data_IF_343250628040
#
_entry.id   IF_343250628040
#
_cell.length_a   1.000
_cell.length_b   1.000
_cell.length_c   1.000
_cell.angle_alpha   90.00
_cell.angle_beta   90.00
_cell.angle_gamma   90.00
#
_symmetry.space_group_name_H-M   'P 1'
#
loop_
_entity.id
_entity.type
_entity.pdbx_description
1 polymer ?
#
# COMPACT_ATOMS: atom_id res chain seq x y z
N UNK A 1 31.07 1.62 44.89
CA UNK A 1 30.69 0.43 44.01
C UNK A 1 29.92 1.25 42.52
N UNK A 2 30.76 1.44 41.59
CA UNK A 2 30.34 2.18 40.58
C UNK A 2 29.64 1.54 39.34
N UNK A 3 28.29 1.08 39.41
CA UNK A 3 27.16 0.27 38.34
C UNK A 3 27.62 1.27 37.53
N UNK A 4 28.50 1.37 36.46
CA UNK A 4 28.50 1.52 35.00
C UNK A 4 27.97 0.30 33.95
N UNK A 5 26.20 0.15 34.03
CA UNK A 5 25.83 -0.17 32.79
C UNK A 5 26.58 0.16 31.94
N UNK A 6 27.29 -0.70 31.74
CA UNK A 6 27.84 -0.78 29.83
C UNK A 6 27.00 -0.72 28.87
N UNK A 7 26.38 0.40 28.45
CA UNK A 7 25.73 0.72 27.40
C UNK A 7 25.79 -0.55 26.12
N UNK A 8 24.57 -1.20 25.37
CA UNK A 8 25.40 -1.55 24.31
C UNK A 8 25.28 -1.11 23.06
N UNK A 9 25.62 -0.78 22.35
CA UNK A 9 25.99 -0.30 21.75
C UNK A 9 25.28 -1.02 19.68
N UNK A 10 24.58 -0.59 19.01
CA UNK A 10 24.14 -1.26 17.86
C UNK A 10 24.43 -0.68 16.53
N UNK A 11 25.00 -0.39 15.63
CA UNK A 11 25.28 0.22 14.23
C UNK A 11 23.92 -0.62 13.60
N UNK A 12 22.98 -0.31 12.83
CA UNK A 12 22.30 -1.44 12.01
C UNK A 12 22.48 -0.70 10.75
N UNK A 13 22.57 -1.42 9.56
CA UNK A 13 23.04 -1.58 8.12
C UNK A 13 22.58 -2.30 7.73
N UNK A 14 21.26 -1.04 6.52
CA UNK A 14 20.19 -1.63 5.70
C UNK A 14 20.68 -1.38 4.35
N UNK A 15 20.45 -2.13 3.93
CA UNK A 15 20.62 -2.70 2.05
C UNK A 15 21.64 -3.89 1.99
N UNK A 16 21.63 -3.63 0.17
CA UNK A 16 21.84 -4.76 -0.10
C UNK A 16 23.68 -4.49 0.12
N UNK A 17 24.46 -5.68 0.11
CA UNK A 17 25.73 -6.04 0.28
C UNK A 17 26.04 -6.14 -1.27
N UNK A 18 27.05 -5.25 -1.28
CA UNK A 18 27.97 -5.41 -2.36
C UNK A 18 29.12 -5.39 -2.18
N UNK A 19 30.25 -6.46 -3.02
CA UNK A 19 31.79 -6.63 -3.07
C UNK A 19 32.41 -5.50 -2.64
N UNK A 20 32.33 -4.61 -3.22
CA UNK A 20 33.00 -3.62 -3.57
C UNK A 20 33.44 -2.91 -1.83
N UNK A 21 32.17 -2.38 -0.84
CA UNK A 21 32.34 -1.92 0.40
C UNK A 21 32.70 -3.15 1.85
N UNK A 22 31.97 -4.42 1.36
CA UNK A 22 31.94 -5.13 3.08
C UNK A 22 33.68 -5.76 2.94
N UNK A 23 34.08 -5.82 1.39
CA UNK A 23 35.78 -6.39 1.67
C UNK A 23 36.36 -4.95 2.62
N UNK A 24 36.36 -4.01 2.47
CA UNK A 24 36.91 -3.20 3.40
C UNK A 24 36.37 -2.75 4.96
N UNK A 25 35.43 -3.75 5.33
CA UNK A 25 34.53 -4.28 6.16
C UNK A 25 35.59 -5.57 6.95
N UNK A 26 36.21 -6.58 5.90
CA UNK A 26 36.70 -7.41 6.86
C UNK A 26 37.66 -7.74 7.89
N UNK A 27 38.08 -6.88 8.13
CA UNK A 27 39.08 -6.53 9.45
C UNK A 27 38.27 -5.91 10.91
N UNK A 28 36.88 -5.62 10.54
CA UNK A 28 36.21 -5.12 12.00
C UNK A 28 35.45 -6.28 11.99
N UNK A 29 34.90 -7.10 11.50
CA UNK A 29 33.94 -8.21 11.45
C UNK A 29 34.43 -9.42 11.49
N UNK A 30 36.06 -9.67 11.47
CA UNK A 30 36.68 -11.09 12.17
C UNK A 30 36.83 -10.01 13.61
N UNK A 31 37.36 -11.40 14.25
CA UNK A 31 37.74 -11.58 15.56
C UNK A 31 38.98 -10.10 16.07
N UNK A 32 39.58 -9.57 15.01
CA UNK A 32 40.32 -8.33 15.38
C UNK A 32 39.39 -7.01 16.21
N UNK A 33 38.23 -6.93 15.28
CA UNK A 33 37.33 -5.72 15.83
C UNK A 33 37.61 -4.34 15.01
N UNK A 34 38.58 -4.22 14.40
CA UNK A 34 39.43 -3.27 13.72
C UNK A 34 39.03 -2.47 12.23
N UNK A 35 38.43 -1.40 13.03
CA UNK A 35 38.03 -0.62 11.45
C UNK A 35 39.57 0.14 10.98
N UNK A 36 39.95 -0.27 9.59
CA UNK A 36 40.89 0.28 8.75
C UNK A 36 39.55 1.56 8.02
N UNK A 37 40.21 2.82 7.99
CA UNK A 37 39.67 3.91 7.05
C UNK A 37 41.02 4.12 5.98
N UNK A 38 40.13 4.63 4.97
CA UNK A 38 41.21 4.69 3.44
C UNK A 38 42.56 5.81 4.30
N UNK A 39 42.03 6.45 5.21
CA UNK A 39 42.58 7.53 5.86
C UNK A 39 44.39 6.55 6.21
N UNK A 40 44.58 5.28 6.39
CA UNK A 40 45.39 5.04 7.64
C UNK A 40 45.02 4.77 9.04
N UNK A 41 44.12 5.67 9.05
CA UNK A 41 43.72 5.18 10.93
C UNK A 41 43.13 4.13 10.99
N UNK A 42 43.40 3.93 12.17
CA UNK A 42 42.60 2.44 12.93
C UNK A 42 40.98 2.75 14.07
N UNK A 43 40.42 2.00 14.00
CA UNK A 43 39.22 2.31 14.79
C UNK A 43 39.02 1.20 15.60
N UNK A 44 39.85 1.08 16.74
CA UNK A 44 39.10 -0.11 17.77
C UNK A 44 37.44 -0.24 18.07
N UNK A 45 36.71 -1.23 17.83
CA UNK A 45 35.30 -1.07 18.11
C UNK A 45 35.46 -1.88 19.63
N UNK A 46 34.81 -1.57 20.19
CA UNK A 46 34.22 -1.94 22.22
C UNK A 46 33.75 -3.28 22.05
N UNK A 47 33.95 -4.16 22.68
CA UNK A 47 33.21 -5.33 23.07
C UNK A 47 31.48 -4.66 23.38
N UNK A 48 31.26 -4.18 23.62
CA UNK A 48 29.55 -3.46 23.46
C UNK A 48 28.92 -2.76 22.17
N UNK A 49 29.97 -3.35 21.54
CA UNK A 49 29.47 -2.54 19.75
C UNK A 49 29.30 -3.78 19.30
N UNK A 50 28.08 -3.46 19.24
CA UNK A 50 27.45 -4.94 17.85
C UNK A 50 26.79 -3.95 16.20
N UNK A 51 27.47 -4.85 15.34
CA UNK A 51 26.91 -4.32 14.00
C UNK A 51 25.75 -5.38 13.40
N UNK A 52 25.07 -5.08 12.75
CA UNK A 52 23.89 -5.76 11.84
C UNK A 52 23.72 -5.03 11.10
N UNK A 53 23.35 -6.53 10.06
CA UNK A 53 23.08 -5.90 8.83
C UNK A 53 21.65 -6.62 8.64
N UNK A 54 20.96 -6.16 7.79
CA UNK A 54 19.82 -6.69 7.29
C UNK A 54 20.02 -6.22 5.87
N UNK A 55 20.42 -6.81 4.78
CA UNK A 55 20.13 -7.17 3.18
C UNK A 55 19.39 -8.20 3.28
N UNK A 56 18.65 -8.03 1.72
CA UNK A 56 17.81 -8.93 1.09
C UNK A 56 18.41 -10.02 0.77
N UNK A 57 20.01 -9.75 0.26
CA UNK A 57 21.02 -11.28 0.19
C UNK A 57 21.80 -10.86 0.06
N UNK A 58 22.47 -12.06 0.13
CA UNK A 58 24.45 -12.62 -0.05
C UNK A 58 25.03 -12.81 -1.07
N UNK A 59 23.84 -12.84 -2.22
CA UNK A 59 24.35 -13.13 -3.56
C UNK A 59 26.21 -12.81 -3.72
N UNK A 60 26.78 -11.44 -3.28
CA UNK A 60 27.54 -10.80 -3.57
C UNK A 60 28.65 -10.57 -2.72
N UNK A 61 28.36 -11.57 -1.30
CA UNK A 61 28.94 -11.63 -0.15
C UNK A 61 30.34 -13.05 -0.63
N UNK A 62 31.68 -13.00 -0.01
CA UNK A 62 32.29 -14.21 -0.41
C UNK A 62 32.10 -15.17 0.83
N UNK A 63 31.81 -16.52 0.71
CA UNK A 63 31.68 -17.58 1.57
C UNK A 63 33.09 -17.05 2.99
N UNK A 64 33.89 -16.64 3.10
CA UNK A 64 34.88 -16.43 4.01
C UNK A 64 34.46 -15.29 4.23
N UNK A 65 33.34 -13.93 4.02
CA UNK A 65 33.10 -12.93 4.76
C UNK A 65 31.69 -13.01 5.93
N UNK A 66 31.26 -14.15 4.59
CA UNK A 66 30.01 -14.80 5.75
C UNK A 66 30.35 -15.53 6.91
N UNK A 67 31.24 -16.48 6.73
CA UNK A 67 31.78 -17.06 7.92
C UNK A 67 32.12 -16.15 9.69
N UNK A 68 32.15 -14.76 9.38
CA UNK A 68 33.04 -14.06 10.16
C UNK A 68 31.33 -13.93 11.06
N UNK A 69 30.65 -13.88 10.15
CA UNK A 69 29.19 -13.18 10.65
C UNK A 69 28.33 -14.22 11.39
N UNK A 70 27.75 -14.05 12.57
CA UNK A 70 26.43 -14.49 12.83
C UNK A 70 25.42 -14.56 11.86
N UNK A 71 24.91 -15.43 11.79
CA UNK A 71 23.82 -15.80 10.59
C UNK A 71 22.37 -16.31 10.63
N UNK A 72 21.47 -14.96 11.00
CA UNK A 72 19.96 -15.02 10.85
C UNK A 72 19.10 -15.19 10.14
N UNK A 73 18.73 -16.18 9.67
CA UNK A 73 18.06 -16.39 8.34
C UNK A 73 16.16 -16.44 8.96
N UNK A 74 15.68 -15.11 8.32
CA UNK A 74 14.17 -15.37 8.51
C UNK A 74 13.51 -15.51 7.00
N UNK A 75 12.70 -16.81 7.45
CA UNK A 75 11.73 -17.50 6.03
C UNK A 75 10.76 -16.25 6.32
N UNK A 76 10.53 -15.72 4.51
CA UNK A 76 9.38 -14.52 4.51
C UNK A 76 8.12 -15.44 5.50
N UNK A 77 8.04 -16.86 4.48
CA UNK A 77 6.78 -17.38 4.47
C UNK A 77 5.95 -17.48 6.22
N UNK A 78 6.80 -17.32 7.34
CA UNK A 78 6.69 -17.45 8.34
C UNK A 78 6.03 -16.18 8.71
N UNK A 79 6.04 -14.96 8.23
CA UNK A 79 5.59 -13.50 8.69
C UNK A 79 4.33 -13.41 7.81
N UNK A 80 3.35 -14.03 8.33
CA UNK A 80 1.71 -13.84 7.18
C UNK A 80 1.32 -12.27 6.95
N UNK A 81 0.75 -11.94 6.50
CA UNK A 81 -0.17 -10.57 6.29
C UNK A 81 -0.86 -10.33 7.24
N UNK A 82 -1.41 -11.67 8.36
CA UNK A 82 -2.11 -11.49 9.54
C UNK A 82 -1.16 -10.37 10.74
N UNK A 83 -0.36 -10.52 11.20
CA UNK A 83 0.48 -9.97 11.84
C UNK A 83 0.59 -8.48 11.49
N UNK A 84 0.66 -7.80 10.06
CA UNK A 84 0.32 -6.78 9.96
C UNK A 84 -0.70 -6.19 10.17
N UNK A 85 -2.23 -6.67 9.49
CA UNK A 85 -3.18 -6.37 10.18
C UNK A 85 -3.37 -6.40 11.56
N UNK A 86 -3.25 -7.48 11.77
CA UNK A 86 -3.33 -6.93 13.81
C UNK A 86 -2.77 -5.98 14.55
N UNK A 87 -1.22 -5.30 14.01
CA UNK A 87 -0.59 -3.89 14.18
C UNK A 87 -1.28 -3.14 13.52
N UNK A 88 -1.90 -2.76 11.87
CA UNK A 88 -2.72 -2.00 11.53
C UNK A 88 -4.05 -1.82 12.47
N UNK A 89 -4.89 -2.53 12.59
CA UNK A 89 -6.35 -2.58 13.73
C UNK A 89 -5.79 -2.30 14.83
N UNK A 90 -4.68 -2.25 15.31
CA UNK A 90 -4.59 -1.84 16.71
C UNK A 90 -3.99 -0.56 16.89
N UNK A 91 -3.07 0.12 16.28
CA UNK A 91 -2.21 1.30 16.24
C UNK A 91 -2.82 2.25 15.00
N UNK A 92 -3.49 1.87 13.81
CA UNK A 92 -3.19 2.87 12.24
C UNK A 92 -5.31 3.23 12.63
N UNK A 93 -5.62 2.51 12.76
CA UNK A 93 -7.18 2.41 12.37
C UNK A 93 -7.42 3.79 13.31
N UNK A 94 -8.34 4.73 12.69
CA UNK A 94 -8.94 5.82 13.90
C UNK A 94 -9.56 5.35 15.21
N UNK A 95 -9.33 6.39 15.84
CA UNK A 95 -9.22 6.03 17.39
C UNK A 95 -10.89 6.34 17.60
N UNK A 96 -11.54 6.78 16.77
CA UNK A 96 -12.59 7.25 16.92
C UNK A 96 -13.50 6.22 16.74
N UNK A 97 -13.35 5.28 15.63
CA UNK A 97 -14.08 4.20 15.46
C UNK A 97 -15.11 3.20 16.64
N UNK A 98 -15.83 2.90 15.96
CA UNK A 98 -16.43 1.91 17.06
C UNK A 98 -16.30 0.79 17.27
N UNK A 99 -16.08 0.22 18.14
CA UNK A 99 -15.59 -1.76 18.06
C UNK A 99 -15.98 -2.51 16.89
N UNK A 100 -17.86 -2.29 17.20
CA UNK A 100 -18.72 -3.23 16.06
C UNK A 100 -17.92 -2.76 14.57
N UNK A 101 -17.05 -1.40 14.09
CA UNK A 101 -16.36 -1.21 12.67
C UNK A 101 -15.42 -1.96 12.77
N UNK A 102 -14.72 -2.28 14.12
CA UNK A 102 -13.60 -2.63 13.94
C UNK A 102 -13.27 -4.27 13.92
N UNK A 103 -14.18 -4.90 14.62
CA UNK A 103 -14.89 -6.20 14.19
C UNK A 103 -15.05 -6.13 12.79
N UNK A 104 -15.91 -5.61 12.25
CA UNK A 104 -16.33 -6.07 10.53
C UNK A 104 -15.06 -5.86 9.69
N UNK A 105 -14.17 -4.38 10.15
CA UNK A 105 -12.87 -5.00 9.19
C UNK A 105 -12.47 -5.85 9.56
N UNK A 106 -11.96 -6.09 10.65
CA UNK A 106 -11.16 -7.50 10.80
C UNK A 106 -12.06 -9.12 10.26
N UNK A 107 -13.24 -8.93 10.39
CA UNK A 107 -13.66 -9.66 9.59
C UNK A 107 -13.98 -9.64 8.36
N UNK A 108 -13.78 -8.57 7.50
CA UNK A 108 -13.49 -7.79 6.27
C UNK A 108 -12.47 -8.63 5.80
N UNK A 109 -11.24 -8.48 6.46
CA UNK A 109 -9.74 -8.77 6.03
C UNK A 109 -9.77 -10.46 6.21
N UNK A 110 -10.48 -11.11 7.34
CA UNK A 110 -10.41 -12.68 7.78
C UNK A 110 -10.82 -12.85 6.16
N UNK A 111 -11.58 -12.61 5.98
CA UNK A 111 -13.14 -13.54 5.10
C UNK A 111 -12.44 -12.87 3.20
N UNK A 112 -12.47 -12.16 3.09
CA UNK A 112 -11.63 -11.81 1.62
C UNK A 112 -10.21 -11.57 1.31
N UNK A 113 -9.50 -11.29 2.09
CA UNK A 113 -7.89 -11.42 1.47
C UNK A 113 -7.46 -12.83 1.08
N UNK A 114 -6.95 -13.57 1.68
CA UNK A 114 -6.84 -15.10 1.27
C UNK A 114 -7.56 -15.55 0.15
N UNK A 115 -8.73 -15.96 -0.33
CA UNK A 115 -9.44 -15.93 -1.46
C UNK A 115 -8.91 -15.21 -2.48
N UNK A 116 -8.52 -14.24 -2.55
CA UNK A 116 -8.08 -12.86 -3.32
C UNK A 116 -6.60 -13.10 -3.57
N UNK A 117 -6.02 -13.67 -2.42
CA UNK A 117 -4.44 -13.87 -2.85
C UNK A 117 -4.19 -15.23 -3.89
N UNK A 118 -5.00 -15.81 -3.29
CA UNK A 118 -5.02 -17.52 -4.05
C UNK A 118 -5.30 -17.36 -5.03
N UNK A 119 -6.47 -16.76 -5.47
CA UNK A 119 -7.04 -16.66 -6.89
C UNK A 119 -6.00 -15.64 -7.53
N UNK A 120 -5.50 -14.76 -7.13
CA UNK A 120 -4.39 -13.40 -7.93
C UNK A 120 -3.21 -14.50 -8.52
N UNK A 121 -2.72 -15.20 -7.25
CA UNK A 121 -1.37 -16.35 -7.21
C UNK A 121 -1.62 -17.33 -8.34
N UNK A 122 -3.19 -17.95 -8.66
CA UNK A 122 -3.01 -18.92 -9.60
C UNK A 122 -3.79 -19.24 -10.35
N UNK A 123 -4.48 -17.76 -11.30
CA UNK A 123 -5.25 -17.02 -12.64
C UNK A 123 -4.73 -16.09 -12.53
N UNK A 124 -3.85 -14.91 -12.31
CA UNK A 124 -3.46 -13.87 -12.76
C UNK A 124 -1.98 -14.06 -12.72
N UNK A 125 -1.80 -12.71 -14.04
CA UNK A 125 -0.18 -12.47 -14.18
C UNK A 125 -0.32 -10.94 -14.04
N UNK A 126 0.93 -10.92 -13.41
CA UNK A 126 1.04 -9.37 -12.18
C UNK A 126 2.16 -8.82 -13.73
N UNK A 127 2.52 -7.54 -13.37
CA UNK A 127 3.10 -6.32 -13.84
C UNK A 127 4.23 -6.54 -13.42
N UNK A 128 3.78 -6.89 -12.04
CA UNK A 128 5.48 -6.63 -11.64
C UNK A 128 5.80 -7.74 -10.83
N UNK A 129 6.97 -8.12 -9.72
CA UNK A 129 7.16 -8.97 -8.94
C UNK A 129 6.22 -8.17 -7.40
N UNK A 130 5.60 -8.92 -6.64
CA UNK A 130 4.88 -8.21 -5.57
C UNK A 130 4.49 -9.53 -4.90
N UNK A 131 5.22 -9.03 -3.26
CA UNK A 131 4.81 -10.33 -2.18
C UNK A 131 3.34 -10.06 -2.02
N UNK A 132 2.66 -11.00 -1.47
CA UNK A 132 1.40 -11.33 -0.53
C UNK A 132 1.37 -10.31 0.48
N UNK A 133 2.72 -10.23 0.96
CA UNK A 133 2.73 -8.88 2.48
C UNK A 133 2.72 -7.46 1.48
N UNK A 134 3.38 -7.33 0.83
CA UNK A 134 3.29 -6.02 0.00
C UNK A 134 1.79 -5.83 -0.53
N UNK A 135 1.33 -6.93 -1.26
CA UNK A 135 -0.19 -6.54 -1.95
C UNK A 135 -1.07 -6.00 -0.95
N UNK A 136 -1.05 -6.74 0.67
CA UNK A 136 -1.76 -6.82 1.69
C UNK A 136 -1.79 -5.11 2.30
N UNK A 137 -0.47 -4.92 2.58
CA UNK A 137 -0.05 -3.60 2.76
C UNK A 137 -0.42 -2.22 2.07
N UNK A 138 -0.47 -2.52 0.79
CA UNK A 138 -0.77 -1.57 -0.90
C UNK A 138 -2.41 -1.26 0.31
N UNK A 139 -3.27 -2.88 -0.12
CA UNK A 139 -4.56 -2.21 0.67
C UNK A 139 -4.93 -1.89 1.67
N UNK A 140 -4.34 -2.26 3.03
CA UNK A 140 -4.03 -1.29 4.50
C UNK A 140 -3.94 0.32 4.11
N UNK A 141 -2.88 0.66 3.28
CA UNK A 141 -2.37 2.10 2.94
C UNK A 141 -3.90 2.46 2.21
N UNK A 142 -4.06 1.94 0.92
CA UNK A 142 -4.91 2.37 0.78
C UNK A 142 -6.35 2.67 1.26
N UNK A 143 -7.01 1.93 1.97
CA UNK A 143 -7.68 1.54 3.15
C UNK A 143 -7.76 2.99 4.03
N UNK A 144 -6.87 3.37 4.93
CA UNK A 144 -6.73 4.26 5.47
C UNK A 144 -6.74 5.78 4.90
N UNK A 145 -6.18 5.71 3.73
CA UNK A 145 -6.17 6.76 2.89
C UNK A 145 -7.47 7.34 2.74
N UNK A 146 -8.63 6.91 2.36
CA UNK A 146 -9.95 6.75 1.78
C UNK A 146 -10.57 6.44 3.14
N UNK A 147 -10.56 7.10 4.60
CA UNK A 147 -10.70 7.35 5.74
C UNK A 147 -10.96 8.36 6.40
N UNK A 148 -10.75 9.27 5.80
CA UNK A 148 -10.97 10.61 6.32
C UNK A 148 -12.28 10.95 6.83
N UNK A 149 -13.02 11.33 6.13
CA UNK A 149 -14.58 11.60 6.47
C UNK A 149 -15.15 10.49 7.56
N UNK A 150 -14.79 9.35 7.51
CA UNK A 150 -15.40 9.02 8.86
C UNK A 150 -14.00 9.04 9.91
N UNK A 151 -12.94 8.76 10.06
CA UNK A 151 -11.69 9.47 11.06
C UNK A 151 -12.37 10.90 11.71
N UNK A 152 -12.70 11.88 10.77
CA UNK A 152 -13.26 13.02 11.64
C UNK A 152 -14.62 13.48 11.36
N UNK A 153 -15.09 12.36 11.44
CA UNK A 153 -17.05 12.49 11.62
C UNK A 153 -17.03 13.41 12.73
N UNK A 154 -18.06 14.33 12.72
CA UNK A 154 -18.23 15.41 13.66
C UNK A 154 -17.38 16.21 14.24
N UNK A 155 -16.12 16.53 13.82
CA UNK A 155 -15.17 17.01 13.91
C UNK A 155 -14.64 18.06 12.97
N UNK A 156 -13.91 18.77 12.80
CA UNK A 156 -13.04 19.94 11.89
C UNK A 156 -11.58 19.34 11.66
N UNK A 157 -11.65 19.60 10.21
CA UNK A 157 -10.37 18.62 9.94
C UNK A 157 -9.06 19.87 10.03
N UNK A 158 -7.66 19.56 9.88
CA UNK A 158 -6.52 20.30 10.19
C UNK A 158 -6.72 21.59 9.14
N UNK A 159 -7.42 20.87 7.71
CA UNK A 159 -7.65 22.02 6.78
C UNK A 159 -8.64 23.01 6.90
N UNK A 160 -9.82 22.97 8.07
CA UNK A 160 -10.66 23.94 8.74
C UNK A 160 -12.19 22.75 8.12
N UNK A 161 -12.05 22.02 6.91
CA UNK A 161 -13.08 21.73 6.37
C UNK A 161 -13.65 20.93 7.63
N UNK A 162 -15.36 21.00 7.85
CA UNK A 162 -16.17 20.66 8.98
C UNK A 162 -16.62 18.93 7.74
N UNK A 163 -16.64 17.97 8.97
CA UNK A 163 -16.68 16.84 8.46
C UNK A 163 -18.29 16.48 9.11
N UNK A 164 -19.59 16.07 8.52
CA UNK A 164 -20.97 16.09 8.44
C UNK A 164 -20.88 14.72 9.45
N UNK A 165 -21.42 14.23 10.66
CA UNK A 165 -21.86 13.68 11.84
C UNK A 165 -22.14 12.33 10.91
N UNK A 166 -21.44 10.95 10.84
CA UNK A 166 -22.14 10.09 10.14
C UNK A 166 -22.85 9.15 11.22
N UNK A 167 -23.91 8.75 10.53
CA UNK A 167 -24.95 7.59 11.24
C UNK A 167 -23.70 6.62 11.02
N UNK A 168 -24.05 5.68 12.12
CA UNK A 168 -23.36 4.40 12.69
C UNK A 168 -23.81 3.45 11.57
N UNK A 169 -25.11 3.31 10.54
CA UNK A 169 -25.43 2.06 9.49
C UNK A 169 -24.52 2.76 8.70
N UNK A 170 -24.35 4.03 7.92
CA UNK A 170 -23.78 4.75 7.14
C UNK A 170 -22.30 4.51 6.99
N UNK A 171 -21.48 4.81 7.90
CA UNK A 171 -20.62 4.27 8.23
C UNK A 171 -19.87 3.09 8.46
N UNK A 172 -21.06 1.71 9.02
CA UNK A 172 -20.83 0.65 8.49
C UNK A 172 -20.45 0.53 7.06
N UNK A 173 -21.38 1.14 6.16
CA UNK A 173 -21.73 0.56 4.58
C UNK A 173 -20.55 1.29 4.02
N UNK A 174 -19.92 2.37 4.40
CA UNK A 174 -18.72 3.23 3.79
C UNK A 174 -17.73 2.13 3.76
N UNK A 175 -17.44 2.03 5.01
CA UNK A 175 -16.07 1.21 5.62
C UNK A 175 -15.97 -0.18 4.54
N UNK A 176 -17.14 -0.79 4.40
CA UNK A 176 -17.78 -1.96 3.51
C UNK A 176 -17.27 -1.74 2.07
N UNK A 177 -17.51 -0.61 1.63
CA UNK A 177 -17.24 -0.14 -0.21
C UNK A 177 -15.49 0.48 -0.15
N UNK A 178 -15.83 0.89 0.65
CA UNK A 178 -14.26 1.32 1.02
C UNK A 178 -13.27 0.10 0.62
N UNK A 179 -13.37 -0.61 1.80
CA UNK A 179 -12.54 -2.13 1.62
C UNK A 179 -12.44 -2.73 0.31
N UNK A 180 -13.57 -2.67 -0.25
CA UNK A 180 -13.93 -3.65 -1.02
C UNK A 180 -13.09 -2.81 -2.54
N UNK A 181 -13.16 -1.61 -2.50
CA UNK A 181 -12.30 -0.97 -3.36
C UNK A 181 -10.72 -1.20 -3.40
N UNK A 182 -10.53 -0.85 -1.91
CA UNK A 182 -9.22 -0.89 -1.30
C UNK A 182 -8.40 -2.56 -1.63
N UNK A 183 -9.60 -3.54 -1.63
CA UNK A 183 -8.91 -4.78 -2.03
C UNK A 183 -8.86 -4.63 -3.31
N UNK A 184 -9.52 -4.28 -4.31
CA UNK A 184 -9.78 -4.03 -5.91
C UNK A 184 -8.21 -3.79 -6.14
N UNK A 185 -7.99 -2.73 -5.98
CA UNK A 185 -6.68 -1.71 -5.93
C UNK A 185 -5.72 -1.99 -5.52
N UNK A 186 -5.27 -2.41 -4.30
CA UNK A 186 -4.48 -2.81 -3.23
C UNK A 186 -4.38 -4.36 -3.61
N UNK A 187 -4.55 -5.59 -3.88
CA UNK A 187 -4.38 -6.64 -4.20
C UNK A 187 -4.42 -6.84 -5.77
N UNK A 188 -4.95 -6.14 -6.92
CA UNK A 188 -4.97 -6.63 -8.21
C UNK A 188 -4.97 -5.17 -8.98
N UNK A 189 -4.31 -4.02 -7.88
CA UNK A 189 -3.81 -2.78 -9.16
C UNK A 189 -2.97 -2.83 -10.19
N UNK A 190 -2.25 -4.09 -9.86
CA UNK A 190 -0.64 -4.34 -10.70
C UNK A 190 -1.12 -5.54 -11.50
N UNK A 191 -2.15 -6.42 -11.72
CA UNK A 191 -2.37 -7.19 -12.80
C UNK A 191 -2.90 -6.34 -13.80
N UNK A 192 -2.28 -7.53 -14.61
CA UNK A 192 -2.62 -7.03 -16.55
C UNK A 192 -4.28 -7.11 -17.21
N UNK A 193 -4.41 -6.54 -17.82
CA UNK A 193 -5.85 -6.51 -18.65
C UNK A 193 -6.78 -7.53 -19.04
N UNK A 194 -6.21 -9.02 -18.86
CA UNK A 194 -6.75 -10.31 -19.71
C UNK A 194 -6.97 -10.85 -17.98
N UNK A 195 -5.83 -10.63 -16.78
CA UNK A 195 -6.27 -10.67 -15.43
C UNK A 195 -7.61 -10.09 -15.18
N UNK A 196 -7.76 -8.95 -14.87
CA UNK A 196 -8.67 -7.75 -14.90
C UNK A 196 -9.68 -8.90 -14.88
N UNK A 197 -10.28 -8.98 -16.43
CA UNK A 197 -11.33 -9.39 -16.44
C UNK A 197 -11.61 -11.01 -15.58
N UNK A 198 -10.59 -12.15 -15.66
CA UNK A 198 -10.39 -13.04 -14.68
C UNK A 198 -10.58 -12.34 -13.43
N UNK A 199 -10.41 -11.88 -12.79
CA UNK A 199 -10.59 -11.81 -11.31
C UNK A 199 -12.19 -10.91 -10.97
N UNK A 200 -12.08 -10.03 -11.88
CA UNK A 200 -13.70 -9.86 -11.83
C UNK A 200 -14.68 -10.38 -11.76
N UNK A 201 -14.79 -11.73 -12.71
CA UNK A 201 -15.71 -12.81 -12.79
C UNK A 201 -15.68 -13.74 -11.22
N UNK A 202 -14.42 -13.79 -10.89
CA UNK A 202 -14.49 -14.41 -9.52
C UNK A 202 -14.63 -13.50 -8.40
N UNK A 203 -14.18 -12.33 -8.12
CA UNK A 203 -14.87 -11.40 -7.38
C UNK A 203 -16.64 -11.11 -7.20
N UNK A 204 -16.75 -11.19 -8.45
CA UNK A 204 -18.57 -11.40 -8.43
C UNK A 204 -18.88 -12.47 -7.52
N UNK A 205 -18.75 -13.81 -8.23
CA UNK A 205 -19.29 -14.81 -7.78
C UNK A 205 -19.31 -15.28 -6.09
N UNK A 206 -17.75 -14.29 -5.42
CA UNK A 206 -17.24 -14.76 -4.56
C UNK A 206 -18.13 -14.02 -3.43
N UNK A 207 -18.23 -12.77 -3.76
CA UNK A 207 -19.41 -11.49 -3.22
C UNK A 207 -20.96 -11.81 -3.01
N UNK A 208 -21.40 -12.83 -4.37
CA UNK A 208 -22.40 -13.48 -4.22
C UNK A 208 -22.81 -14.58 -3.38
N UNK A 209 -21.89 -15.28 -2.77
CA UNK A 209 -21.63 -16.52 -2.35
C UNK A 209 -22.35 -17.20 -2.80
N UNK A 210 -21.81 -17.17 -4.18
CA UNK A 210 -21.40 -18.73 -5.46
C UNK A 210 -20.68 -19.79 -4.85
N UNK A 211 -19.56 -19.38 -4.52
CA UNK A 211 -18.47 -19.93 -3.91
C UNK A 211 -18.67 -20.85 -2.53
N UNK A 212 -19.17 -21.71 -2.28
CA UNK A 212 -19.68 -22.60 -1.09
C UNK A 212 -18.31 -22.23 -0.10
N UNK A 213 -17.14 -22.37 -0.54
CA UNK A 213 -15.66 -22.83 -0.04
C UNK A 213 -15.65 -21.91 1.16
N UNK A 214 -15.76 -20.35 0.54
CA UNK A 214 -16.10 -19.40 1.05
C UNK A 214 -17.29 -18.80 1.80
N UNK A 215 -17.54 -19.17 2.76
CA UNK A 215 -18.63 -18.73 3.69
C UNK A 215 -19.20 -17.18 4.02
N UNK A 216 -20.09 -16.11 3.38
CA UNK A 216 -20.01 -14.69 4.20
C UNK A 216 -20.56 -14.51 5.41
N UNK A 217 -19.17 -13.84 6.17
CA UNK A 217 -19.93 -13.29 7.75
C UNK A 217 -21.05 -12.97 7.36
N UNK A 218 -21.77 -13.24 9.27
CA UNK A 218 -23.49 -12.16 9.30
C UNK A 218 -23.10 -11.18 9.77
N UNK A 219 -21.94 -10.53 10.00
CA UNK A 219 -21.15 -9.26 10.13
C UNK A 219 -21.20 -8.31 8.52
N UNK A 220 -21.41 -9.34 7.42
CA UNK A 220 -20.87 -8.16 6.19
C UNK A 220 -22.41 -8.11 5.68
N UNK A 221 -22.69 -6.74 5.54
CA UNK A 221 -23.68 -6.59 4.25
C UNK A 221 -23.66 -6.57 2.97
N UNK A 222 -23.02 -7.02 1.86
CA UNK A 222 -23.02 -6.79 0.66
C UNK A 222 -24.55 -6.91 0.85
N UNK A 223 -25.58 -6.30 -0.21
CA UNK A 223 -26.61 -6.08 -0.90
C UNK A 223 -26.16 -6.08 -2.55
N UNK A 224 -26.85 -6.28 -3.23
CA UNK A 224 -26.73 -6.19 -4.41
C UNK A 224 -26.35 -4.21 -5.06
N UNK A 225 -26.97 -3.37 -4.18
CA UNK A 225 -26.92 -1.73 -4.35
C UNK A 225 -25.44 -1.17 -3.28
N UNK A 226 -24.93 -2.45 -3.03
CA UNK A 226 -23.67 -1.96 -2.47
C UNK A 226 -22.45 -2.19 -2.99
N UNK A 227 -22.14 -2.80 -4.12
CA UNK A 227 -21.32 -3.65 -4.97
C UNK A 227 -21.50 -2.98 -6.16
N UNK A 228 -19.92 -2.88 -6.73
CA UNK A 228 -20.31 -2.24 -8.13
C UNK A 228 -21.05 -3.16 -9.61
N UNK A 229 -21.63 -2.35 -10.04
CA UNK A 229 -22.58 -2.67 -10.92
C UNK A 229 -22.22 -3.53 -11.78
N UNK A 230 -23.12 -4.65 -12.48
CA UNK A 230 -22.67 -5.98 -13.56
C UNK A 230 -22.18 -5.23 -14.32
N UNK A 231 -22.69 -4.25 -14.75
CA UNK A 231 -21.99 -3.70 -16.43
C UNK A 231 -20.38 -3.35 -15.99
N UNK A 232 -19.76 -3.45 -17.28
CA UNK A 232 -17.98 -2.97 -16.90
C UNK A 232 -17.55 -4.29 -15.86
N UNK A 233 -16.22 -3.78 -15.63
CA UNK A 233 -15.42 -4.78 -14.59
C UNK A 233 -15.44 -3.45 -13.08
N UNK A 234 -15.25 -4.61 -12.28
CA UNK A 234 -14.64 -3.83 -10.96
C UNK A 234 -13.80 -2.51 -10.87
N UNK A 235 -12.89 -2.69 -12.00
CA UNK A 235 -12.21 -1.71 -12.18
C UNK A 235 -12.54 -0.11 -13.01
N UNK A 236 -13.47 -0.27 -13.23
CA UNK A 236 -14.07 1.09 -14.16
C UNK A 236 -14.91 1.85 -12.94
N UNK A 237 -15.00 1.26 -11.62
CA UNK A 237 -15.63 1.82 -10.99
C UNK A 237 -14.79 2.39 -9.47
N UNK A 238 -15.38 3.10 -9.20
CA UNK A 238 -14.66 4.08 -7.71
C UNK A 238 -16.22 4.65 -7.08
N UNK A 239 -15.81 4.29 -5.58
CA UNK A 239 -16.52 4.27 -4.58
C UNK A 239 -16.89 6.04 -3.95
N UNK A 240 -18.31 6.45 -4.26
CA UNK A 240 -18.42 7.80 -3.57
C UNK A 240 -18.93 7.98 -2.48
N UNK A 241 -18.63 8.51 -1.58
CA UNK A 241 -18.84 8.69 0.29
C UNK A 241 -20.16 9.52 0.09
N UNK A 242 -21.37 9.72 -0.30
CA UNK A 242 -22.64 10.10 -0.30
C UNK A 242 -23.66 8.86 -0.23
N UNK A 243 -24.59 9.51 0.65
CA UNK A 243 -25.34 8.68 1.22
C UNK A 243 -24.85 7.87 1.79
N UNK A 244 -26.02 6.57 1.08
CA UNK A 244 -25.67 5.01 1.83
C UNK A 244 -23.79 4.85 1.20
N UNK A 245 -23.60 5.29 0.12
CA UNK A 245 -22.25 5.03 -0.62
C UNK A 245 -22.55 4.38 -2.07
N UNK A 246 -22.34 4.99 -2.77
CA UNK A 246 -22.71 4.76 -4.28
C UNK A 246 -21.22 4.13 -4.79
N UNK A 247 -21.14 3.57 -6.38
CA UNK A 247 -20.74 2.79 -7.20
C UNK A 247 -20.68 3.74 -8.36
N UNK A 248 -19.69 4.67 -8.96
CA UNK A 248 -19.68 5.37 -10.06
C UNK A 248 -18.66 5.29 -10.74
N UNK A 249 -19.30 5.47 -12.09
CA UNK A 249 -17.44 4.80 -13.22
C UNK A 249 -16.86 6.53 -13.24
N UNK A 250 -15.51 5.86 -13.61
CA UNK A 250 -14.43 7.14 -13.80
C UNK A 250 -14.95 7.80 -14.61
N UNK A 251 -15.33 8.23 -15.73
CA UNK A 251 -15.99 9.50 -16.56
C UNK A 251 -16.64 10.60 -15.87
N UNK A 252 -17.56 9.97 -14.62
CA UNK A 252 -18.50 10.89 -13.86
C UNK A 252 -17.48 11.84 -13.05
N UNK A 253 -16.12 11.24 -12.20
CA UNK A 253 -15.19 12.12 -11.92
C UNK A 253 -14.47 13.53 -12.41
N UNK A 254 -14.50 13.62 -13.97
CA UNK A 254 -13.92 14.44 -14.53
C UNK A 254 -14.89 15.60 -14.63
N UNK A 255 -14.23 16.94 -13.93
CA UNK A 255 -15.11 18.09 -14.27
C UNK A 255 -15.71 18.40 -15.63
N UNK A 256 -16.66 19.00 -16.02
CA UNK A 256 -17.06 19.70 -17.30
C UNK A 256 -16.24 21.10 -17.68
N UNK A 257 -15.31 21.34 -17.09
CA UNK A 257 -14.61 22.69 -17.16
C UNK A 257 -12.85 22.01 -17.96
N UNK A 258 -12.67 20.46 -16.94
CA UNK A 258 -11.32 20.14 -17.61
C UNK A 258 -12.09 19.48 -18.76
N UNK A 259 -13.02 19.07 -19.25
CA UNK A 259 -13.22 19.28 -20.75
C UNK A 259 -13.25 20.06 -21.84
N UNK A 260 -13.44 21.06 -21.55
CA UNK A 260 -13.38 21.77 -22.08
C UNK A 260 -11.43 22.16 -22.45
N UNK A 261 -10.96 22.39 -23.64
CA UNK A 261 -9.72 22.72 -24.44
C UNK A 261 -9.97 24.32 -24.48
N UNK A 262 -8.29 24.95 -23.50
CA UNK A 262 -8.63 26.70 -23.87
C UNK A 262 -8.36 27.01 -24.90
N UNK A 263 -8.66 27.73 -25.52
CA UNK A 263 -8.19 28.15 -27.11
C UNK A 263 -6.80 28.95 -26.88
N UNK A 264 -5.87 28.14 -27.57
CA UNK A 264 -4.62 28.64 -27.67
C UNK A 264 -3.51 27.80 -27.34
N UNK A 265 -3.93 26.89 -26.21
CA UNK A 265 -3.00 25.86 -26.13
C UNK A 265 -2.15 24.65 -26.87
N UNK A 266 -0.76 24.74 -26.95
CA UNK A 266 -0.22 24.24 -27.81
C UNK A 266 -0.78 22.28 -27.75
N UNK A 267 -1.40 21.92 -28.97
CA UNK A 267 -1.62 20.88 -29.03
C UNK A 267 -0.84 19.46 -27.87
N UNK A 268 1.14 19.89 -28.02
CA UNK A 268 1.62 19.02 -26.72
C UNK A 268 1.49 19.00 -26.14
N UNK A 269 0.92 20.35 -25.38
CA UNK A 269 0.57 19.77 -23.77
C UNK A 269 -1.16 19.67 -23.30
N UNK A 270 -1.17 19.86 -24.06
CA UNK A 270 -3.09 19.38 -23.74
C UNK A 270 -3.39 17.89 -23.02
N UNK A 271 -3.37 17.45 -22.35
CA UNK A 271 -3.81 16.25 -21.73
C UNK A 271 -5.18 15.65 -22.22
N UNK A 272 -5.50 15.22 -22.64
CA UNK A 272 -6.83 14.70 -22.84
C UNK A 272 -7.75 13.96 -21.72
N UNK A 273 -8.33 14.24 -21.12
CA UNK A 273 -9.36 13.63 -20.52
C UNK A 273 -10.24 12.35 -20.51
N UNK A 274 -9.38 10.95 -19.81
CA UNK A 274 -10.32 9.49 -20.10
C UNK A 274 -10.35 9.47 -19.24
N UNK A 275 -11.16 8.05 -18.78
CA UNK A 275 -11.21 6.79 -17.85
C UNK A 275 -9.63 6.75 -17.37
N UNK A 276 -8.44 6.37 -17.83
CA UNK A 276 -7.15 6.49 -17.17
C UNK A 276 -6.38 7.32 -16.65
N UNK A 277 -6.70 8.84 -17.19
CA UNK A 277 -6.43 9.93 -16.68
C UNK A 277 -7.03 10.36 -15.42
N UNK A 278 -8.56 9.52 -15.05
CA UNK A 278 -9.63 10.17 -14.14
C UNK A 278 -9.19 9.04 -12.49
N UNK A 279 -8.70 7.89 -12.61
CA UNK A 279 -8.07 7.29 -12.45
C UNK A 279 -7.01 7.44 -11.64
N UNK A 280 -6.15 8.02 -12.74
CA UNK A 280 -4.56 8.75 -12.41
C UNK A 280 -4.91 9.80 -11.25
N UNK A 281 -5.21 10.55 -11.56
CA UNK A 281 -5.86 11.47 -10.79
C UNK A 281 -6.23 11.11 -9.57
N UNK A 282 -7.44 10.18 -9.33
CA UNK A 282 -7.72 10.01 -8.05
C UNK A 282 -6.65 9.42 -6.93
N UNK A 283 -6.30 8.64 -7.41
CA UNK A 283 -4.57 7.57 -6.64
C UNK A 283 -3.57 8.98 -6.41
N UNK A 284 -3.27 10.01 -7.45
CA UNK A 284 -2.54 10.87 -7.09
C UNK A 284 -2.88 11.72 -5.96
N UNK A 285 -4.18 12.07 -6.20
CA UNK A 285 -4.98 12.85 -5.02
C UNK A 285 -4.68 12.33 -3.60
N UNK A 286 -5.30 11.17 -3.69
CA UNK A 286 -5.60 10.46 -2.55
C UNK A 286 -4.25 9.98 -1.89
N UNK A 287 -3.19 10.26 -2.42
CA UNK A 287 -1.76 9.31 -1.75
C UNK A 287 -0.77 10.59 -1.48
N UNK A 288 -0.92 11.59 -2.36
CA UNK A 288 -0.11 12.67 -2.22
C UNK A 288 -0.59 13.45 -1.15
N UNK A 289 -1.99 13.56 -0.55
CA UNK A 289 -2.53 14.42 0.18
C UNK A 289 -2.19 13.90 1.81
N UNK A 290 -2.02 12.42 1.53
CA UNK A 290 -1.32 11.89 2.89
C UNK A 290 -0.01 11.29 3.04
N UNK A 291 0.63 11.78 2.09
CA UNK A 291 2.36 11.63 1.90
C UNK A 291 2.84 10.56 2.33
N UNK A 292 1.81 9.57 0.79
CA UNK A 292 2.07 8.49 1.04
C UNK A 292 2.67 8.34 -1.10
N UNK A 293 4.04 7.57 -0.96
CA UNK A 293 4.44 7.60 -2.44
C UNK A 293 3.81 6.75 -3.19
N UNK A 294 3.20 7.09 -4.57
CA UNK A 294 2.90 5.87 -5.28
C UNK A 294 3.71 6.01 -6.77
N UNK A 295 3.79 4.35 -7.00
CA UNK A 295 4.63 4.00 -8.21
C UNK A 295 3.36 3.97 -9.04
N UNK A 296 3.95 4.50 -10.47
CA UNK A 296 2.93 4.40 -11.77
C UNK A 296 3.94 3.49 -12.68
N UNK A 297 3.08 2.71 -13.12
CA UNK A 297 4.17 1.55 -14.25
C UNK A 297 3.14 1.19 -15.10
N UNK A 298 3.91 1.47 -16.25
CA UNK A 298 3.27 0.90 -17.68
C UNK A 298 4.16 1.36 -19.08
N UNK A 299 3.80 0.90 -20.01
CA UNK A 299 4.95 1.31 -21.15
C UNK A 299 5.18 3.04 -21.56
N UNK A 300 6.52 2.93 -22.39
CA UNK A 300 6.60 3.90 -22.95
C UNK A 300 5.82 4.90 -23.33
N UNK A 301 6.11 6.37 -23.46
CA UNK A 301 5.00 6.88 -24.08
C UNK A 301 3.44 7.36 -24.16
N UNK A 302 2.95 6.34 -23.00
CA UNK A 302 1.66 6.33 -22.40
C UNK A 302 1.24 7.77 -21.49
N UNK A 303 2.07 9.08 -21.49
CA UNK A 303 1.49 10.05 -21.30
C UNK A 303 1.50 10.36 -19.48
N UNK A 304 2.17 9.33 -18.92
CA UNK A 304 2.04 8.63 -17.00
C UNK A 304 2.32 10.20 -16.26
N UNK A 305 4.04 10.40 -17.34
CA UNK A 305 4.83 11.33 -16.60
C UNK A 305 4.17 12.51 -16.95
N UNK A 306 3.77 12.94 -17.88
CA UNK A 306 3.08 14.51 -18.20
C UNK A 306 1.80 13.64 -17.20
N UNK A 307 1.13 13.49 -17.17
CA UNK A 307 -0.26 13.26 -15.88
C UNK A 307 0.29 13.70 -14.45
N UNK A 308 1.30 13.46 -14.05
CA UNK A 308 2.10 13.75 -12.45
C UNK A 308 2.53 15.31 -12.90
N UNK A 309 3.19 15.45 -13.78
CA UNK A 309 3.77 16.79 -13.64
C UNK A 309 2.62 17.68 -13.81
N UNK A 310 1.28 16.95 -14.73
CA UNK A 310 0.04 18.01 -14.34
C UNK A 310 -0.39 18.37 -13.37
N UNK A 311 -0.32 17.27 -12.34
CA UNK A 311 -0.74 17.25 -10.71
C UNK A 311 0.03 18.15 -10.23
N UNK A 312 1.15 17.80 -9.88
CA UNK A 312 1.97 18.49 -9.40
C UNK A 312 2.21 19.98 -9.35
N UNK A 313 2.33 20.14 -10.53
CA UNK A 313 2.04 22.06 -10.73
C UNK A 313 0.81 22.72 -10.20
N UNK A 314 -0.07 21.86 -10.43
CA UNK A 314 -1.58 22.59 -9.74
C UNK A 314 -1.45 22.27 -8.22
N UNK A 315 -0.74 21.78 -7.55
CA UNK A 315 -0.40 21.56 -6.03
C UNK A 315 -0.60 23.11 -5.45
N UNK A 316 -1.00 23.44 -4.55
CA UNK A 316 -1.17 25.28 -3.74
C UNK A 316 0.34 24.85 -3.84
N UNK A 317 0.65 26.20 -3.73
CA UNK A 317 2.28 26.38 -3.97
C UNK A 317 2.25 26.55 -2.01
N UNK A 318 2.52 25.82 -1.55
CA UNK A 318 3.06 26.20 -0.01
C UNK A 318 4.92 26.33 -0.19
#
# INVERSE_FOLDING_TARGET
>A
MNNTFLAMAYFHLLGPVDAVWIENMNTVLDDNKKLCLMSGEIIQMSAQMNLIFEPEDLEQASPATVSRCGMIYMDPNQLGWRVFKDSYIQYELPVSLPKEARELINDLFEWMVDPCLEYLRAHCKFQLSTSPIHLTFSLMRLYTCLMDEIAGSGTTGPDGKAYAELNANTMLLWLQGLFLFSLIWGLAGTITGDSRRKFDTFLRDFLTGALEEYPKPKSIKFSKANIFPERNTCFDFYFEKKAAGHWREWPDMIAREDLAIPEGVKVVDVIIQTDETARQAFFLETFVSHNVPLLLVGPTGTGKSAINNYFLVRLPKE
#
